data_IF_467623618718
#
_entry.id   IF_467623618718
#
_cell.length_a   1.000
_cell.length_b   1.000
_cell.length_c   1.000
_cell.angle_alpha   90.00
_cell.angle_beta   90.00
_cell.angle_gamma   90.00
#
_symmetry.space_group_name_H-M   'P 1'
#
loop_
_entity.id
_entity.type
_entity.pdbx_description
1 polymer ?
#
# COMPACT_ATOMS: atom_id res chain seq x y z
N UNK A 1 -26.01 30.80 5.21
CA UNK A 1 -25.54 29.47 5.15
C UNK A 1 -26.47 28.00 5.02
N UNK A 2 -27.05 28.00 4.13
CA UNK A 2 -28.42 26.89 3.95
C UNK A 2 -28.27 25.55 4.19
N UNK A 3 -28.33 25.15 5.09
CA UNK A 3 -27.92 23.49 5.67
C UNK A 3 -29.04 23.01 4.55
N UNK A 4 -28.53 22.17 3.42
CA UNK A 4 -29.24 21.29 2.43
C UNK A 4 -29.74 19.85 3.68
N UNK A 5 -30.88 19.69 3.92
CA UNK A 5 -31.48 18.72 4.44
C UNK A 5 -31.32 17.37 3.68
N UNK A 6 -30.59 16.59 4.74
CA UNK A 6 -29.75 15.45 4.44
C UNK A 6 -30.08 14.55 3.76
N UNK A 7 -31.04 14.04 2.59
CA UNK A 7 -31.53 13.32 1.99
C UNK A 7 -32.66 12.90 1.13
N UNK A 8 -33.56 13.83 1.51
CA UNK A 8 -34.39 14.37 0.51
C UNK A 8 -34.50 14.76 -0.80
N UNK A 9 -32.99 15.56 -0.85
CA UNK A 9 -32.73 16.29 -2.19
C UNK A 9 -31.83 15.08 -2.61
N UNK A 10 -31.60 14.35 -2.57
CA UNK A 10 -30.74 12.95 -3.34
C UNK A 10 -32.26 12.09 -3.74
N UNK A 11 -33.08 11.53 -3.80
CA UNK A 11 -34.08 10.73 -3.66
C UNK A 11 -34.55 11.72 -5.21
N UNK A 12 -34.86 12.80 -5.16
CA UNK A 12 -35.49 13.59 -6.37
C UNK A 12 -34.08 13.80 -7.43
N UNK A 13 -32.92 13.43 -7.36
CA UNK A 13 -32.19 14.20 -8.60
C UNK A 13 -32.03 12.70 -9.13
N UNK A 14 -32.66 11.77 -9.54
CA UNK A 14 -32.49 10.83 -10.46
C UNK A 14 -32.60 11.49 -12.24
N UNK A 15 -33.49 13.10 -11.96
CA UNK A 15 -33.91 13.60 -13.09
C UNK A 15 -33.18 14.71 -13.63
N UNK A 16 -32.39 15.11 -13.35
CA UNK A 16 -31.30 16.31 -13.36
C UNK A 16 -29.87 15.89 -13.14
N UNK A 17 -28.85 16.52 -14.21
CA UNK A 17 -27.45 16.54 -14.24
C UNK A 17 -27.32 17.64 -12.89
N UNK A 18 -26.81 17.22 -11.77
CA UNK A 18 -26.49 18.39 -10.63
C UNK A 18 -24.71 18.18 -11.35
N UNK A 19 -24.63 19.98 -11.49
CA UNK A 19 -23.21 20.64 -11.61
C UNK A 19 -23.03 20.68 -10.18
N UNK A 20 -21.91 20.10 -9.46
CA UNK A 20 -21.70 20.64 -8.61
C UNK A 20 -20.83 21.60 -8.50
N UNK A 21 -20.73 22.67 -7.93
CA UNK A 21 -19.89 23.97 -7.77
C UNK A 21 -18.65 23.69 -7.77
N UNK A 22 -17.40 23.68 -8.48
CA UNK A 22 -16.10 23.67 -7.95
C UNK A 22 -15.40 24.56 -7.05
N UNK A 23 -15.13 23.83 -6.06
CA UNK A 23 -14.76 24.76 -4.98
C UNK A 23 -13.07 25.05 -4.84
N UNK A 24 -12.59 25.82 -4.73
CA UNK A 24 -11.52 25.97 -4.42
C UNK A 24 -10.41 24.92 -3.76
N UNK A 25 -11.01 24.44 -2.88
CA UNK A 25 -10.53 23.52 -1.86
C UNK A 25 -10.53 21.87 -2.49
N UNK A 26 -11.55 21.50 -3.91
CA UNK A 26 -12.06 20.88 -4.50
C UNK A 26 -13.35 19.93 -4.40
N UNK A 27 -13.30 19.08 -5.12
CA UNK A 27 -14.72 18.02 -4.64
C UNK A 27 -15.25 17.59 -3.50
N UNK A 28 -16.27 17.68 -2.50
CA UNK A 28 -16.23 17.57 -1.30
C UNK A 28 -18.05 16.91 -0.93
N UNK A 29 -17.57 15.10 -1.16
CA UNK A 29 -18.78 14.74 -1.15
C UNK A 29 -19.36 13.67 0.07
N UNK A 30 -18.79 13.90 1.12
CA UNK A 30 -18.74 13.29 2.51
C UNK A 30 -19.63 13.07 3.29
N UNK A 31 -20.09 12.40 3.56
CA UNK A 31 -21.17 12.05 4.72
C UNK A 31 -22.75 12.54 3.96
N UNK A 32 -23.03 11.75 2.26
CA UNK A 32 -24.37 12.41 1.97
C UNK A 32 -25.31 11.08 1.81
N UNK A 33 -24.66 10.05 2.47
CA UNK A 33 -25.30 8.40 1.72
C UNK A 33 -25.77 8.05 0.87
N UNK A 34 -24.27 8.11 0.22
CA UNK A 34 -24.19 7.67 -1.63
C UNK A 34 -23.96 6.19 -1.63
N UNK A 35 -24.63 5.89 -2.53
CA UNK A 35 -24.67 4.11 -2.69
C UNK A 35 -23.43 4.26 -4.23
N UNK A 36 -24.15 5.25 -4.71
CA UNK A 36 -22.59 5.20 -6.24
C UNK A 36 -22.21 7.03 -6.63
N UNK A 37 -21.65 6.94 -7.59
CA UNK A 37 -21.00 8.05 -7.97
C UNK A 37 -21.66 8.39 -9.11
N UNK A 38 -22.21 7.14 -10.05
CA UNK A 38 -22.76 7.21 -10.88
C UNK A 38 -24.10 8.15 -11.37
N UNK A 39 -24.25 9.34 -12.39
CA UNK A 39 -25.09 10.22 -12.63
C UNK A 39 -24.74 11.76 -11.71
N UNK A 40 -24.01 11.74 -11.05
CA UNK A 40 -23.51 12.87 -10.36
C UNK A 40 -22.55 14.19 -11.59
N UNK A 41 -22.70 12.97 -12.87
CA UNK A 41 -21.90 14.28 -13.92
C UNK A 41 -20.47 14.69 -13.37
N UNK A 42 -19.75 13.90 -12.33
CA UNK A 42 -18.41 14.16 -12.19
C UNK A 42 -17.41 14.48 -13.30
N UNK A 43 -16.28 15.63 -13.37
CA UNK A 43 -15.41 15.94 -14.11
C UNK A 43 -14.67 14.78 -14.30
N UNK A 44 -14.25 14.20 -15.60
CA UNK A 44 -13.12 13.35 -15.42
C UNK A 44 -11.48 13.99 -14.83
N UNK A 45 -11.20 14.72 -14.78
CA UNK A 45 -10.11 15.54 -13.64
C UNK A 45 -10.61 16.40 -12.99
N UNK A 46 -9.88 16.33 -11.66
CA UNK A 46 -10.10 17.77 -10.66
C UNK A 46 -8.84 18.16 -10.53
N UNK A 47 -8.41 19.45 -10.31
CA UNK A 47 -7.21 19.77 -9.82
C UNK A 47 -6.80 19.70 -8.42
N UNK A 48 -7.88 19.93 -7.97
CA UNK A 48 -7.62 20.04 -6.09
C UNK A 48 -7.96 18.32 -5.25
N UNK A 49 -8.08 17.59 -4.12
CA UNK A 49 -8.79 17.02 -3.83
C UNK A 49 -10.11 16.70 -4.10
N UNK A 50 -10.41 15.25 -4.19
CA UNK A 50 -11.56 14.62 -4.07
C UNK A 50 -11.72 13.88 -2.80
N UNK A 51 -12.85 14.21 -2.17
CA UNK A 51 -13.21 13.44 -1.13
C UNK A 51 -14.97 12.74 -1.08
N UNK A 52 -15.04 11.63 -1.02
CA UNK A 52 -16.44 10.45 -1.32
C UNK A 52 -16.33 9.88 -0.08
N UNK A 53 -15.73 10.10 0.90
CA UNK A 53 -15.63 9.62 2.37
C UNK A 53 -16.44 9.53 3.15
N UNK A 54 -17.15 8.50 4.63
CA UNK A 54 -18.62 8.69 5.04
C UNK A 54 -19.84 8.08 4.32
N UNK A 55 -19.66 7.22 3.17
CA UNK A 55 -20.92 6.93 2.15
C UNK A 55 -21.15 6.16 2.47
N UNK A 56 -21.99 4.96 1.40
CA UNK A 56 -22.54 3.50 1.21
C UNK A 56 -22.16 3.10 0.22
N UNK A 57 -20.37 3.49 -0.17
CA UNK A 57 -20.12 2.99 -1.85
C UNK A 57 -19.87 2.10 -2.02
N UNK A 58 -20.52 1.22 -3.05
CA UNK A 58 -19.52 -0.52 -3.32
C UNK A 58 -18.68 -0.44 -4.47
N UNK A 59 -19.04 0.86 -5.24
CA UNK A 59 -18.45 0.88 -6.53
C UNK A 59 -17.66 2.47 -6.61
N UNK A 60 -16.57 2.72 -7.35
CA UNK A 60 -16.15 3.91 -7.83
C UNK A 60 -16.28 4.31 -9.05
N UNK A 61 -17.24 3.58 -9.59
CA UNK A 61 -17.95 4.28 -10.79
C UNK A 61 -18.35 5.89 -10.88
N UNK A 62 -18.26 6.76 -11.95
CA UNK A 62 -18.63 7.79 -11.76
C UNK A 62 -17.61 9.00 -11.35
N UNK A 63 -16.65 8.34 -10.97
CA UNK A 63 -15.32 9.17 -10.00
C UNK A 63 -14.62 9.89 -11.37
N UNK A 64 -13.71 11.11 -10.31
CA UNK A 64 -12.81 11.38 -11.45
C UNK A 64 -11.52 9.99 -11.85
N UNK A 65 -11.10 10.58 -13.39
CA UNK A 65 -10.27 9.69 -13.58
C UNK A 65 -8.49 10.12 -12.91
N UNK A 66 -8.48 11.72 -13.47
CA UNK A 66 -7.30 12.55 -12.87
C UNK A 66 -8.03 13.14 -11.31
N UNK A 67 -7.03 13.20 -10.18
CA UNK A 67 -7.26 13.99 -9.07
C UNK A 67 -5.80 14.81 -8.91
N UNK A 68 -5.75 15.91 -8.99
CA UNK A 68 -4.70 16.87 -8.96
C UNK A 68 -3.88 17.23 -7.53
N UNK A 69 -4.85 16.25 -6.27
CA UNK A 69 -4.24 16.51 -4.83
C UNK A 69 -4.80 15.05 -4.47
N UNK A 70 -5.55 14.74 -3.16
CA UNK A 70 -5.49 13.52 -2.88
C UNK A 70 -6.93 13.04 -3.19
N UNK A 71 -7.24 11.72 -3.68
CA UNK A 71 -8.40 11.20 -3.66
C UNK A 71 -8.54 10.69 -2.04
N UNK A 72 -10.25 10.79 -1.31
CA UNK A 72 -10.48 9.94 -0.36
C UNK A 72 -11.48 9.15 -0.11
N UNK A 73 -11.77 8.12 -0.26
CA UNK A 73 -13.07 7.10 -0.31
C UNK A 73 -13.03 6.15 0.81
N UNK A 74 -12.34 6.28 1.90
CA UNK A 74 -12.27 5.99 3.00
C UNK A 74 -13.92 5.88 3.92
N UNK A 75 -13.99 4.44 4.62
CA UNK A 75 -15.39 4.66 5.26
C UNK A 75 -16.35 4.23 4.76
N UNK A 76 -16.44 3.15 3.38
CA UNK A 76 -17.54 2.86 2.66
C UNK A 76 -17.28 1.19 2.44
N UNK A 77 -17.88 0.84 1.84
CA UNK A 77 -18.82 -0.33 1.14
C UNK A 77 -17.77 -1.40 0.09
N UNK A 78 -16.53 -0.11 0.04
CA UNK A 78 -16.02 -0.98 -1.45
C UNK A 78 -15.22 -2.58 -1.40
N UNK A 79 -15.22 -3.43 -2.29
CA UNK A 79 -14.83 -4.36 -2.51
C UNK A 79 -13.31 -4.57 -3.28
N UNK A 80 -13.06 -3.14 -4.39
CA UNK A 80 -12.40 -2.99 -4.61
C UNK A 80 -11.84 -1.69 -5.72
N UNK A 81 -11.07 -1.08 -5.85
CA UNK A 81 -10.43 0.41 -6.18
C UNK A 81 -11.16 0.37 -8.03
N UNK A 82 -11.23 -0.92 -8.70
CA UNK A 82 -11.58 -0.63 -10.02
C UNK A 82 -12.67 0.51 -10.58
N UNK A 83 -12.96 1.08 -11.22
CA UNK A 83 -13.34 2.37 -11.68
C UNK A 83 -12.38 3.77 -10.98
N UNK A 84 -11.56 3.76 -9.97
CA UNK A 84 -10.93 4.85 -9.23
C UNK A 84 -10.27 5.70 -10.27
N UNK A 85 -9.50 7.04 -9.47
CA UNK A 85 -8.90 7.34 -10.22
C UNK A 85 -7.20 6.31 -10.40
N UNK A 86 -6.85 6.80 -11.77
CA UNK A 86 -5.41 6.07 -12.10
C UNK A 86 -4.68 7.07 -11.90
N UNK A 87 -4.83 8.80 -11.95
CA UNK A 87 -3.92 9.22 -11.33
C UNK A 87 -4.22 10.24 -9.91
N UNK A 88 -3.53 9.96 -8.95
CA UNK A 88 -3.44 11.38 -7.96
C UNK A 88 -2.00 11.18 -7.48
N UNK A 89 -1.93 12.14 -7.49
CA UNK A 89 -0.94 13.30 -6.98
C UNK A 89 -0.36 13.58 -5.83
N UNK A 90 -0.80 13.22 -4.85
CA UNK A 90 0.01 13.42 -3.45
C UNK A 90 -0.97 11.55 -2.92
N UNK A 91 -2.00 11.73 -2.46
CA UNK A 91 -2.36 10.23 -1.65
C UNK A 91 -3.78 9.96 -1.60
N UNK A 92 -3.88 8.86 -1.71
CA UNK A 92 -4.72 7.83 -1.61
C UNK A 92 -5.57 6.90 -0.53
N UNK A 93 -6.14 7.82 0.11
CA UNK A 93 -7.09 7.27 1.04
C UNK A 93 -8.05 5.93 0.61
N UNK A 94 -8.08 5.04 1.08
CA UNK A 94 -9.40 3.66 0.77
C UNK A 94 -9.19 2.73 1.54
N UNK A 95 -9.22 3.06 3.71
CA UNK A 95 -9.07 2.24 5.04
C UNK A 95 -10.23 2.63 4.69
N UNK A 96 -10.54 1.40 5.96
CA UNK A 96 -12.73 1.37 6.27
C UNK A 96 -12.70 1.20 5.20
N UNK A 97 -12.38 -0.12 4.34
CA UNK A 97 -13.60 -0.50 3.44
C UNK A 97 -13.84 -1.95 3.57
N UNK A 98 -13.97 -2.75 2.52
CA UNK A 98 -14.09 -4.30 2.33
C UNK A 98 -13.11 -5.03 1.50
N UNK A 99 -12.65 -4.02 1.09
CA UNK A 99 -10.85 -4.30 0.00
C UNK A 99 -10.30 -5.57 0.20
N UNK A 100 -11.10 -6.85 -0.73
CA UNK A 100 -10.31 -7.97 -1.24
C UNK A 100 -9.12 -7.76 -2.03
N UNK A 101 -8.89 -7.27 -2.75
CA UNK A 101 -8.14 -6.61 -3.61
C UNK A 101 -7.75 -5.31 -3.83
N UNK A 102 -6.27 -4.34 -3.99
CA UNK A 102 -6.08 -3.05 -4.60
C UNK A 102 -5.99 -2.86 -5.90
N UNK A 103 -6.85 -4.04 -7.10
CA UNK A 103 -6.59 -3.45 -8.24
C UNK A 103 -7.69 -2.43 -8.43
N UNK A 104 -7.31 -1.58 -9.18
CA UNK A 104 -7.81 -0.08 -9.53
C UNK A 104 -7.15 0.70 -8.89
N UNK A 105 -6.21 0.63 -7.94
CA UNK A 105 -4.72 1.24 -8.07
C UNK A 105 -4.02 2.25 -8.51
N UNK A 106 -3.95 3.57 -8.33
CA UNK A 106 -2.72 3.85 -9.31
C UNK A 106 -1.45 3.58 -9.28
N UNK A 107 -0.97 3.40 -10.27
CA UNK A 107 0.57 2.92 -10.55
C UNK A 107 1.63 3.17 -9.51
N UNK A 108 1.56 4.23 -9.71
CA UNK A 108 2.36 5.26 -8.79
C UNK A 108 1.62 6.25 -8.15
N UNK A 109 2.02 6.56 -6.89
CA UNK A 109 1.60 7.36 -6.16
C UNK A 109 2.62 8.47 -4.83
N UNK A 110 2.29 8.69 -4.23
CA UNK A 110 2.93 9.70 -3.19
C UNK A 110 2.79 9.12 -1.89
N UNK A 111 1.92 8.45 -1.71
CA UNK A 111 1.33 8.13 -0.48
C UNK A 111 0.15 7.38 -0.54
N UNK A 112 -0.01 5.98 -0.09
CA UNK A 112 -1.28 5.20 -0.05
C UNK A 112 -1.48 4.47 1.19
N UNK A 113 -2.96 4.43 1.73
CA UNK A 113 -3.63 4.54 2.70
C UNK A 113 -4.87 3.30 2.71
N UNK A 114 -4.31 1.95 2.84
CA UNK A 114 -5.51 0.93 2.43
C UNK A 114 -5.73 0.17 3.92
N UNK A 115 -5.38 0.65 5.00
CA UNK A 115 -5.32 -0.03 6.26
C UNK A 115 -7.20 -0.22 6.80
N UNK A 116 -7.39 -1.01 8.03
CA UNK A 116 -8.74 -1.62 7.85
C UNK A 116 -9.57 -2.08 6.96
N UNK A 117 -8.98 -2.75 6.14
CA UNK A 117 -9.92 -4.06 5.25
C UNK A 117 -9.65 -5.54 4.81
N UNK A 118 -9.91 -6.01 4.24
CA UNK A 118 -10.09 -7.28 4.00
C UNK A 118 -9.25 -8.12 3.09
N UNK A 119 -8.12 -7.82 3.05
CA UNK A 119 -6.66 -7.79 2.52
C UNK A 119 -6.37 -9.17 2.62
N UNK A 120 -6.06 -9.84 2.10
CA UNK A 120 -4.97 -11.22 2.03
C UNK A 120 -3.85 -11.29 1.68
N UNK A 121 -3.41 -10.30 0.74
CA UNK A 121 -2.31 -10.00 -0.31
C UNK A 121 -2.35 -8.25 -0.66
N UNK A 122 -1.51 -8.33 -1.06
CA UNK A 122 -1.63 -6.74 -2.10
C UNK A 122 -1.56 -6.75 -3.58
N UNK A 123 -2.02 -7.43 -4.08
CA UNK A 123 -2.44 -7.56 -5.66
C UNK A 123 -3.03 -6.86 -5.80
N UNK A 124 -2.85 -5.83 -6.83
CA UNK A 124 -3.01 -4.64 -7.37
C UNK A 124 -2.59 -3.33 -6.54
N UNK A 125 -1.62 -3.36 -5.38
CA UNK A 125 -1.08 -2.08 -5.57
C UNK A 125 -0.55 -1.32 -6.23
N UNK A 126 -0.12 -0.48 -5.22
CA UNK A 126 0.96 0.81 -6.87
C UNK A 126 2.49 0.16 -6.82
N UNK A 127 2.53 0.24 -7.62
CA UNK A 127 4.26 -0.59 -8.12
C UNK A 127 4.92 0.16 -7.31
N UNK A 128 4.98 1.70 -7.29
CA UNK A 128 5.86 2.76 -6.93
C UNK A 128 4.90 3.71 -5.88
N UNK A 129 5.88 3.39 -4.51
CA UNK A 129 5.30 4.66 -3.77
C UNK A 129 6.19 5.36 -3.42
N UNK A 130 6.29 6.52 -3.42
CA UNK A 130 7.48 7.77 -3.32
C UNK A 130 7.29 8.02 -1.69
N UNK A 131 6.66 7.75 -1.03
CA UNK A 131 6.44 8.28 0.47
C UNK A 131 6.24 7.04 1.26
N UNK A 132 4.97 7.21 2.03
CA UNK A 132 4.42 6.26 2.44
C UNK A 132 3.73 5.05 1.80
N UNK A 133 3.47 4.05 2.41
CA UNK A 133 2.67 2.66 2.35
C UNK A 133 1.75 2.23 3.58
N UNK A 134 0.62 2.37 3.78
CA UNK A 134 0.12 1.66 5.40
C UNK A 134 -0.87 0.19 4.58
N UNK A 135 -0.85 -0.84 5.49
CA UNK A 135 -2.07 -1.65 4.95
C UNK A 135 -2.51 -2.29 5.97
N UNK A 136 -1.79 -1.59 7.36
CA UNK A 136 -2.58 -2.15 9.38
C UNK A 136 -3.44 -2.33 9.06
N UNK A 137 -4.37 -3.60 10.17
CA UNK A 137 -5.14 -4.40 10.25
C UNK A 137 -6.31 -4.62 9.11
N UNK A 138 -5.16 -5.86 8.53
CA UNK A 138 -5.90 -6.23 7.09
C UNK A 138 -5.37 -8.07 7.88
N UNK A 139 -6.32 -8.58 7.46
CA UNK A 139 -5.84 -10.06 7.75
C UNK A 139 -5.02 -10.74 6.43
N UNK A 140 -4.13 -10.12 6.46
CA UNK A 140 -2.21 -10.32 5.33
C UNK A 140 -1.85 -11.97 5.95
N UNK A 141 -2.14 -12.67 4.81
CA UNK A 141 -1.13 -13.93 4.80
C UNK A 141 0.04 -13.73 4.27
N UNK A 142 0.14 -12.66 3.21
CA UNK A 142 1.54 -12.83 2.27
C UNK A 142 1.32 -11.42 2.01
N UNK A 143 2.74 -10.71 1.73
CA UNK A 143 2.95 -9.66 0.67
C UNK A 143 3.18 -9.10 -0.48
N UNK A 144 2.69 -10.85 -0.84
CA UNK A 144 2.52 -10.95 -2.83
C UNK A 144 1.89 -9.76 -2.84
N UNK A 145 2.57 -8.88 -4.30
CA UNK A 145 2.25 -7.50 -4.86
C UNK A 145 2.28 -6.17 -4.17
N UNK A 146 2.73 -6.47 -3.40
CA UNK A 146 3.45 -5.00 -2.61
C UNK A 146 4.24 -3.99 -3.63
N UNK A 147 4.51 -2.90 -3.29
CA UNK A 147 5.11 -2.17 -4.06
C UNK A 147 6.76 -2.35 -4.22
N UNK A 148 7.21 -2.11 -5.58
CA UNK A 148 8.20 -2.52 -6.01
C UNK A 148 9.07 -1.62 -4.99
N UNK A 149 8.59 -0.31 -4.90
CA UNK A 149 9.70 0.72 -4.27
C UNK A 149 8.90 1.53 -3.69
N UNK A 150 9.31 1.72 -1.91
CA UNK A 150 8.60 2.72 -1.17
C UNK A 150 10.02 3.74 -0.46
N UNK A 151 9.68 5.07 -0.99
CA UNK A 151 10.83 5.68 -0.63
C UNK A 151 10.69 6.06 0.97
N UNK A 152 9.39 6.14 2.05
CA UNK A 152 9.59 6.37 3.21
C UNK A 152 9.29 5.28 4.10
N UNK A 153 7.98 4.49 5.12
CA UNK A 153 7.53 4.22 5.47
C UNK A 153 6.89 2.90 5.05
N UNK A 154 7.04 1.65 5.18
CA UNK A 154 5.75 0.95 5.23
C UNK A 154 5.02 0.22 6.38
N UNK A 155 4.14 0.32 6.74
CA UNK A 155 3.25 -0.31 7.83
C UNK A 155 2.42 -1.22 7.26
N UNK A 156 2.23 -2.64 7.60
CA UNK A 156 1.43 -3.70 8.08
C UNK A 156 0.96 -4.06 8.85
N UNK A 157 0.34 -3.19 10.15
CA UNK A 157 0.15 -3.76 11.70
C UNK A 157 1.19 -4.43 12.61
N UNK A 158 1.84 -5.50 11.60
CA UNK A 158 2.94 -6.47 12.55
C UNK A 158 4.22 -6.22 12.33
N UNK A 159 4.45 -5.28 11.42
CA UNK A 159 5.35 -4.26 11.97
C UNK A 159 5.74 -3.42 10.33
N UNK A 160 6.69 -2.27 10.78
CA UNK A 160 7.02 -1.23 10.12
C UNK A 160 8.13 -1.13 9.74
N UNK A 161 8.78 -0.98 8.69
CA UNK A 161 10.19 -0.75 8.07
C UNK A 161 10.16 0.58 7.54
N UNK A 162 10.98 1.66 7.93
CA UNK A 162 11.36 3.33 8.03
C UNK A 162 11.99 3.94 7.64
N UNK A 163 11.70 5.15 6.98
CA UNK A 163 13.54 5.42 6.39
C UNK A 163 13.70 4.83 5.07
N UNK A 164 13.03 4.97 4.40
CA UNK A 164 13.21 4.44 2.92
C UNK A 164 13.73 3.03 3.11
N UNK A 165 14.17 2.43 3.94
CA UNK A 165 14.04 0.86 4.32
C UNK A 165 13.75 -0.50 3.46
N UNK A 166 13.01 0.03 2.67
CA UNK A 166 12.21 -0.89 1.94
C UNK A 166 13.03 -1.69 1.45
N UNK A 167 13.25 -2.96 1.41
CA UNK A 167 14.15 -4.07 0.55
C UNK A 167 14.85 -4.84 1.61
N UNK A 168 15.52 -5.55 0.74
CA UNK A 168 16.28 -6.40 1.59
C UNK A 168 16.85 -6.48 2.89
N UNK A 169 17.15 -5.25 2.71
CA UNK A 169 17.94 -4.59 4.51
C UNK A 169 16.82 -4.79 5.52
N UNK A 170 16.05 -3.99 4.99
CA UNK A 170 14.71 -3.79 5.86
C UNK A 170 14.32 -5.35 6.51
N UNK A 171 14.06 -5.96 5.28
CA UNK A 171 13.33 -7.44 5.82
C UNK A 171 14.52 -7.99 6.14
N UNK A 172 15.22 -8.28 5.98
CA UNK A 172 16.27 -8.96 7.30
C UNK A 172 16.18 -8.76 8.17
N UNK A 173 15.81 -7.33 8.67
CA UNK A 173 15.68 -6.91 10.02
C UNK A 173 14.46 -7.33 10.69
N UNK A 174 13.23 -7.35 10.28
CA UNK A 174 12.20 -8.25 10.41
C UNK A 174 12.44 -9.69 10.64
N UNK A 175 13.25 -10.35 10.00
CA UNK A 175 13.83 -11.73 10.09
C UNK A 175 14.05 -11.85 11.22
N UNK A 176 15.27 -11.10 12.11
CA UNK A 176 15.85 -11.13 13.09
C UNK A 176 14.69 -10.55 14.21
N UNK A 177 14.33 -9.33 14.44
CA UNK A 177 13.38 -9.07 15.20
C UNK A 177 12.51 -9.08 15.62
N UNK A 178 11.38 -9.81 14.27
CA UNK A 178 9.71 -9.82 13.86
C UNK A 178 9.27 -10.59 15.09
N UNK A 179 7.77 -10.24 15.30
CA UNK A 179 7.20 -11.51 15.27
C UNK A 179 7.40 -12.40 14.24
N UNK A 180 7.02 -13.79 14.72
CA UNK A 180 6.70 -15.15 13.65
C UNK A 180 6.14 -14.45 12.36
N UNK A 181 4.78 -13.98 12.81
CA UNK A 181 3.67 -13.84 11.53
C UNK A 181 4.33 -12.27 10.86
N UNK A 182 5.42 -11.35 11.43
CA UNK A 182 5.78 -10.55 10.55
C UNK A 182 7.05 -11.51 9.60
N UNK A 183 7.52 -12.04 10.39
CA UNK A 183 8.71 -13.15 9.49
C UNK A 183 8.09 -13.82 8.45
N UNK A 184 7.17 -14.28 8.51
CA UNK A 184 6.17 -15.03 7.68
C UNK A 184 5.78 -14.41 6.78
N UNK A 185 5.14 -13.55 6.93
CA UNK A 185 5.12 -12.11 5.83
C UNK A 185 6.29 -11.62 4.88
N UNK A 186 7.21 -11.86 5.69
CA UNK A 186 8.59 -11.09 5.15
C UNK A 186 8.52 -12.09 3.55
N UNK A 187 8.59 -13.14 4.15
CA UNK A 187 9.69 -14.78 3.75
C UNK A 187 8.29 -14.97 1.99
N UNK A 188 7.27 -14.53 1.96
CA UNK A 188 6.07 -13.99 1.43
C UNK A 188 6.50 -13.85 0.07
N UNK A 189 7.36 -12.57 0.02
CA UNK A 189 8.39 -11.11 -0.93
C UNK A 189 9.59 -11.55 -0.94
N UNK A 190 10.41 -12.12 0.31
CA UNK A 190 11.85 -12.21 -0.46
C UNK A 190 12.35 -13.04 -1.60
N UNK A 191 13.03 -12.22 -2.87
CA UNK A 191 13.40 -12.72 -3.88
C UNK A 191 14.71 -13.39 -3.64
N UNK A 192 14.98 -14.90 -3.64
CA UNK A 192 15.59 -15.50 -3.84
C UNK A 192 16.91 -15.36 -4.58
N UNK A 193 17.13 -15.01 -5.19
CA UNK A 193 17.95 -13.99 -6.51
C UNK A 193 18.31 -12.84 -6.04
N UNK A 194 17.34 -12.08 -5.17
CA UNK A 194 18.03 -10.94 -4.54
C UNK A 194 18.38 -11.26 -3.64
N UNK A 195 18.47 -11.87 -2.54
CA UNK A 195 18.94 -12.15 -1.47
C UNK A 195 20.29 -12.51 -1.55
N UNK A 196 20.73 -13.89 -2.42
CA UNK A 196 21.65 -14.20 -3.13
C UNK A 196 22.86 -13.08 -2.91
N UNK A 197 22.06 -12.54 -4.44
CA UNK A 197 22.79 -11.03 -4.90
C UNK A 197 23.21 -10.14 -3.69
N UNK A 198 22.48 -9.75 -2.54
CA UNK A 198 22.41 -8.81 -1.77
C UNK A 198 23.58 -9.54 -0.44
N UNK A 199 24.05 -10.77 -0.49
CA UNK A 199 24.64 -11.72 0.15
C UNK A 199 26.37 -11.52 -0.66
N UNK A 200 25.94 -12.09 -1.93
CA UNK A 200 27.30 -11.72 -2.62
C UNK A 200 28.20 -10.79 -2.59
N UNK A 201 27.53 -9.41 -2.74
CA UNK A 201 28.12 -8.48 -2.83
C UNK A 201 28.66 -8.05 -1.33
N UNK A 202 28.26 -8.35 -0.33
CA UNK A 202 29.10 -8.60 1.21
C UNK A 202 28.79 -9.84 1.68
N UNK A 203 30.10 -10.97 1.48
CA UNK A 203 29.61 -12.38 2.28
C UNK A 203 29.29 -12.06 3.70
N UNK A 204 29.89 -11.26 4.78
CA UNK A 204 29.27 -10.66 6.05
C UNK A 204 28.47 -10.73 6.20
N UNK A 205 27.35 -10.16 5.59
CA UNK A 205 25.77 -10.08 5.94
C UNK A 205 25.20 -11.78 5.82
N UNK A 206 25.73 -12.23 5.70
CA UNK A 206 25.69 -14.06 5.77
C UNK A 206 25.38 -14.16 7.41
N UNK A 207 25.76 -13.36 8.51
CA UNK A 207 25.45 -13.47 9.65
C UNK A 207 24.18 -12.87 10.22
N UNK A 208 23.60 -12.20 9.00
CA UNK A 208 21.97 -11.63 9.51
C UNK A 208 20.74 -12.62 9.28
N UNK A 209 21.63 -13.40 8.60
CA UNK A 209 20.44 -14.64 8.71
C UNK A 209 20.54 -15.61 9.58
N UNK A 210 21.14 -15.64 11.21
CA UNK A 210 21.39 -16.64 11.46
C UNK A 210 20.53 -17.24 12.53
N UNK A 211 19.11 -16.31 12.96
CA UNK A 211 17.61 -16.18 13.41
C UNK A 211 16.86 -17.16 12.20
N UNK A 212 17.23 -17.46 11.20
CA UNK A 212 16.44 -18.05 9.98
C UNK A 212 17.54 -18.74 9.28
N UNK A 213 17.92 -20.10 9.91
CA UNK A 213 18.66 -21.27 9.50
C UNK A 213 18.47 -21.79 8.49
N UNK A 214 17.29 -22.02 7.99
CA UNK A 214 17.02 -23.02 7.00
C UNK A 214 16.97 -21.68 5.40
N UNK A 215 16.65 -20.44 5.72
CA UNK A 215 17.06 -19.42 4.59
C UNK A 215 18.09 -19.49 4.38
N UNK A 216 19.08 -19.43 5.61
CA UNK A 216 20.71 -19.13 5.60
C UNK A 216 21.13 -20.22 4.48
N UNK A 217 20.83 -21.87 5.12
CA UNK A 217 21.41 -22.78 4.61
C UNK A 217 20.79 -22.99 3.08
N UNK A 218 19.73 -22.48 2.50
CA UNK A 218 19.30 -22.11 1.62
C UNK A 218 20.39 -21.32 0.43
N UNK A 219 20.66 -20.13 1.05
CA UNK A 219 21.65 -19.66 0.19
C UNK A 219 23.02 -20.20 0.19
N UNK A 220 23.24 -20.38 0.89
CA UNK A 220 24.46 -21.22 1.12
C UNK A 220 24.63 -22.02 -0.28
N UNK A 221 23.72 -23.02 -0.38
CA UNK A 221 23.33 -23.91 -1.44
C UNK A 221 23.25 -23.48 -2.47
N UNK A 222 22.95 -22.38 -2.80
CA UNK A 222 22.46 -21.75 -4.03
C UNK A 222 23.63 -21.06 -4.59
N UNK A 223 24.44 -20.13 -3.36
CA UNK A 223 25.67 -19.09 -3.70
C UNK A 223 27.04 -19.95 -3.84
N UNK A 224 27.09 -20.99 -3.48
CA UNK A 224 27.93 -21.97 -3.15
C UNK A 224 29.22 -21.21 -2.42
N UNK A 225 28.67 -20.33 -1.21
CA UNK A 225 29.39 -19.91 0.21
C UNK A 225 29.82 -20.92 0.73
N UNK A 226 31.11 -21.49 1.09
CA UNK A 226 31.74 -21.92 1.86
C UNK A 226 31.64 -21.43 3.40
N UNK A 227 30.94 -21.89 4.17
CA UNK A 227 31.67 -21.95 5.97
C UNK A 227 32.03 -20.53 6.03
N UNK A 228 31.30 -19.59 6.29
CA UNK A 228 31.59 -18.56 6.69
C UNK A 228 32.37 -18.15 8.34
N UNK A 229 31.92 -18.81 8.94
CA UNK A 229 32.40 -18.57 9.96
C UNK A 229 33.77 -18.94 10.46
N UNK A 230 34.40 -19.14 9.39
CA UNK A 230 35.68 -18.84 9.39
C UNK A 230 36.37 -17.69 8.53
N UNK A 231 35.21 -17.33 7.98
CA UNK A 231 35.99 -15.64 7.17
C UNK A 231 35.31 -14.61 8.21
N UNK A 232 34.50 -14.77 9.37
CA UNK A 232 34.28 -13.69 10.40
C UNK A 232 35.33 -13.64 11.46
N UNK A 233 36.10 -14.86 11.53
CA UNK A 233 37.49 -14.97 12.61
C UNK A 233 38.23 -14.47 11.61
N UNK A 234 38.75 -14.20 10.21
CA UNK A 234 39.48 -13.66 9.68
C UNK A 234 40.14 -11.85 9.84
N UNK A 235 38.75 -11.23 9.86
CA UNK A 235 38.54 -9.94 9.77
C UNK A 235 38.87 -9.64 10.77
N UNK A 236 38.40 -10.46 11.76
CA UNK A 236 38.57 -9.91 13.66
C UNK A 236 40.24 -9.60 14.05
N UNK A 237 40.83 -10.49 13.34
CA UNK A 237 42.23 -10.77 13.46
C UNK A 237 43.40 -10.09 12.77
N UNK A 238 42.84 -9.08 12.02
CA UNK A 238 43.77 -7.98 11.33
C UNK A 238 44.68 -8.55 9.97
N UNK A 239 44.32 -9.87 9.36
CA UNK A 239 45.60 -10.66 8.78
C UNK A 239 44.77 -10.60 8.07
N UNK A 240 45.20 -9.87 6.69
CA UNK A 240 45.21 -9.60 5.46
C UNK A 240 45.98 -8.35 5.13
#
# INVERSE_FOLDING_TARGET
MKRIKKWETFSKLSEGSIILPESKTGTNLKNLGLKTLEGLNLPEKTENSFTCEYNELTTLKGSPKEVGFSFDCSNNELESLEYGPSQVERIYFCYINKLTSLEGSPLKIETFICDYNNLKDLKGAPKIVTKSFSCGNNPLTSLEGAPEEIGEDFNCGEFTIRNGKWGVEGWLKVLQTGTDKAKSLILTILPEDGLDKFILEDPTRLHLLDETPDLKAGVIKRTGLKDLSRLGRTIKTGLL
#
